data_IF_085640650426
#
_entry.id   IF_085640650426
#
_cell.length_a   1.000
_cell.length_b   1.000
_cell.length_c   1.000
_cell.angle_alpha   90.00
_cell.angle_beta   90.00
_cell.angle_gamma   90.00
#
_symmetry.space_group_name_H-M   'P 1'
#
loop_
_entity.id
_entity.type
_entity.pdbx_description
1 polymer ?
#
# COMPACT_ATOMS: atom_id res chain seq x y z
N UNK A 1 13.13 -15.40 6.25
CA UNK A 1 11.78 -15.51 6.00
C UNK A 1 10.55 -14.65 6.82
N UNK A 2 10.49 -14.64 8.17
CA UNK A 2 10.06 -14.09 9.18
C UNK A 2 9.53 -12.33 9.14
N UNK A 3 11.05 -11.95 9.04
CA UNK A 3 10.96 -10.75 9.03
C UNK A 3 10.94 -10.07 7.38
N UNK A 4 11.21 -10.70 6.47
CA UNK A 4 10.35 -10.33 5.39
C UNK A 4 8.99 -9.91 4.90
N UNK A 5 8.39 -11.13 5.47
CA UNK A 5 6.82 -10.53 5.91
C UNK A 5 6.80 -9.55 6.16
N UNK A 6 6.54 -9.35 7.84
CA UNK A 6 6.48 -8.71 8.55
C UNK A 6 7.10 -7.20 8.04
N UNK A 7 8.40 -7.04 6.89
CA UNK A 7 7.92 -5.43 6.73
C UNK A 7 7.31 -5.26 5.39
N UNK A 8 7.23 -6.63 4.29
CA UNK A 8 5.94 -6.52 3.57
C UNK A 8 4.67 -5.81 4.20
N UNK A 9 4.08 -6.40 4.87
CA UNK A 9 2.83 -5.98 5.88
C UNK A 9 3.10 -4.76 6.46
N UNK A 10 4.20 -4.23 7.25
CA UNK A 10 4.54 -2.79 7.22
C UNK A 10 4.27 -2.11 6.06
N UNK A 11 4.83 -2.18 5.09
CA UNK A 11 4.89 -1.03 3.93
C UNK A 11 3.65 -1.18 3.17
N UNK A 12 2.74 -2.25 3.57
CA UNK A 12 1.59 -2.03 3.07
C UNK A 12 0.72 -1.17 3.78
N UNK A 13 1.07 -1.83 4.90
CA UNK A 13 0.16 -0.43 6.04
C UNK A 13 0.83 1.06 6.06
N UNK A 14 1.76 1.08 5.72
CA UNK A 14 2.01 2.89 5.85
C UNK A 14 1.29 3.50 4.55
N UNK A 15 1.55 2.70 3.54
CA UNK A 15 0.84 3.03 2.22
C UNK A 15 -0.71 3.50 2.25
N UNK A 16 -1.30 2.42 2.52
CA UNK A 16 -2.79 2.48 3.07
C UNK A 16 -2.98 3.24 4.27
N UNK A 17 -2.15 3.40 5.30
CA UNK A 17 -2.14 4.86 6.55
C UNK A 17 -2.33 6.24 5.81
N UNK A 18 -1.27 6.28 4.37
CA UNK A 18 -0.89 7.33 3.68
C UNK A 18 -2.51 7.60 2.81
N UNK A 19 -3.11 6.74 2.63
CA UNK A 19 -3.73 6.67 1.60
C UNK A 19 -5.06 6.94 2.16
N UNK A 20 -5.50 6.87 3.46
CA UNK A 20 -6.72 6.92 4.23
C UNK A 20 -6.49 8.29 4.91
N UNK A 21 -5.61 9.13 4.47
CA UNK A 21 -5.48 10.23 4.83
C UNK A 21 -6.87 11.45 4.98
N UNK A 22 -7.16 11.94 5.22
CA UNK A 22 -8.54 12.93 4.99
C UNK A 22 -9.76 11.81 5.09
N UNK A 23 -9.86 10.89 5.77
CA UNK A 23 -11.13 10.22 5.84
C UNK A 23 -11.42 10.39 7.37
N UNK A 24 -12.65 10.31 7.61
CA UNK A 24 -13.28 10.81 9.28
C UNK A 24 -12.83 9.51 10.40
N UNK A 25 -12.14 10.49 11.19
CA UNK A 25 -11.17 9.99 12.71
C UNK A 25 -11.89 8.78 12.94
N UNK A 26 -12.64 8.09 12.93
CA UNK A 26 -12.74 6.58 13.30
C UNK A 26 -12.73 5.57 11.84
N UNK A 27 -12.15 5.75 11.39
CA UNK A 27 -11.44 5.20 10.11
C UNK A 27 -9.84 5.62 10.11
N UNK A 28 -9.64 7.10 10.53
CA UNK A 28 -7.98 6.95 10.56
C UNK A 28 -7.28 6.21 11.44
N UNK A 29 -8.49 5.89 13.16
CA UNK A 29 -8.06 5.16 14.35
C UNK A 29 -7.54 3.90 13.99
N UNK A 30 -8.12 2.91 13.26
CA UNK A 30 -8.24 1.78 12.64
C UNK A 30 -6.83 2.19 12.24
N UNK A 31 -6.62 2.59 11.07
CA UNK A 31 -5.23 2.72 10.04
C UNK A 31 -4.22 3.00 11.90
N UNK A 32 -4.22 3.52 12.50
CA UNK A 32 -3.66 3.50 13.22
C UNK A 32 -3.29 2.20 14.33
N UNK A 33 -4.35 1.70 14.94
CA UNK A 33 -4.36 0.85 15.55
C UNK A 33 -3.13 -0.33 14.81
N UNK A 34 -3.83 -0.83 13.74
CA UNK A 34 -3.37 -1.65 12.78
C UNK A 34 -1.41 -1.19 12.17
N UNK A 35 -1.54 0.01 12.20
CA UNK A 35 -0.59 0.15 12.27
C UNK A 35 0.52 0.20 13.71
N UNK A 36 0.47 0.30 14.59
CA UNK A 36 0.54 0.14 15.96
C UNK A 36 0.85 -1.32 16.35
N UNK A 37 -0.13 -2.06 16.22
CA UNK A 37 0.02 -4.02 16.25
C UNK A 37 0.96 -4.25 14.59
N UNK A 38 1.30 -3.59 13.89
CA UNK A 38 1.91 -4.28 12.86
C UNK A 38 3.65 -4.24 14.04
N UNK A 39 4.25 -3.13 14.32
CA UNK A 39 5.18 -2.79 15.06
C UNK A 39 5.24 -3.86 16.20
N UNK A 40 4.51 -4.22 17.02
CA UNK A 40 4.14 -5.09 17.99
C UNK A 40 4.24 -6.30 17.40
N UNK A 41 4.15 -6.79 16.03
CA UNK A 41 4.08 -7.53 15.71
C UNK A 41 5.59 -8.00 14.74
N UNK A 42 6.25 -6.79 14.41
CA UNK A 42 7.91 -6.65 14.57
C UNK A 42 8.94 -7.09 14.98
N UNK A 43 8.16 -6.27 16.69
CA UNK A 43 8.96 -6.97 17.59
C UNK A 43 9.29 -7.74 18.35
N UNK A 44 8.06 -8.27 18.31
CA UNK A 44 7.64 -10.03 18.19
C UNK A 44 8.89 -11.24 17.62
N UNK A 45 8.65 -10.97 15.81
CA UNK A 45 8.95 -11.58 15.28
C UNK A 45 10.52 -11.53 14.82
N UNK A 46 11.05 -10.16 15.14
CA UNK A 46 12.61 -9.62 14.80
C UNK A 46 13.38 -10.33 16.21
N UNK A 47 12.52 -10.98 17.53
CA UNK A 47 13.13 -11.88 18.41
C UNK A 47 13.33 -13.06 18.13
N UNK A 48 12.91 -13.70 17.25
CA UNK A 48 12.92 -14.90 16.64
C UNK A 48 13.40 -15.15 15.42
N UNK A 49 14.29 -16.32 15.66
CA UNK A 49 15.09 -16.98 14.32
C UNK A 49 14.31 -17.18 13.22
N UNK A 50 13.35 -17.86 13.25
CA UNK A 50 12.82 -18.46 12.26
C UNK A 50 10.94 -18.85 12.72
N UNK A 51 10.56 -18.75 11.65
CA UNK A 51 9.13 -18.91 12.18
C UNK A 51 7.98 -20.19 12.94
N UNK A 52 9.29 -21.09 13.17
CA UNK A 52 8.86 -22.61 14.30
C UNK A 52 9.17 -21.76 15.57
N UNK A 53 10.43 -20.57 15.58
CA UNK A 53 10.14 -19.97 17.01
C UNK A 53 9.58 -19.44 17.95
N UNK A 54 8.24 -19.07 16.88
CA UNK A 54 6.86 -17.91 16.95
C UNK A 54 6.27 -18.90 17.84
N UNK A 55 5.85 -18.80 19.05
CA UNK A 55 4.82 -19.35 19.27
C UNK A 55 3.24 -19.56 18.80
N UNK A 56 2.45 -20.29 18.59
CA UNK A 56 1.31 -20.69 18.03
C UNK A 56 0.37 -19.36 18.58
N UNK A 57 0.61 -18.83 19.88
CA UNK A 57 -0.04 -17.63 20.08
C UNK A 57 0.18 -16.24 18.99
N UNK A 58 1.58 -16.23 19.03
CA UNK A 58 1.96 -14.73 18.31
C UNK A 58 1.38 -15.04 17.06
N UNK A 59 1.54 -16.55 16.16
CA UNK A 59 0.49 -16.90 14.89
C UNK A 59 -0.96 -16.46 15.07
N UNK A 60 -1.46 -16.73 15.92
CA UNK A 60 -3.11 -17.06 15.82
C UNK A 60 -3.28 -15.11 16.31
N UNK A 61 -2.53 -14.54 16.87
CA UNK A 61 -2.58 -12.96 17.01
C UNK A 61 -2.05 -11.95 15.51
N UNK A 62 -1.18 -12.53 14.58
CA UNK A 62 -0.82 -12.04 13.87
C UNK A 62 -1.68 -12.29 12.31
N UNK A 63 -2.75 -13.75 12.75
CA UNK A 63 -3.66 -13.94 11.93
C UNK A 63 -4.76 -12.72 12.18
N UNK A 64 -5.31 -12.64 13.48
CA UNK A 64 -6.37 -11.96 13.75
C UNK A 64 -5.89 -10.76 13.34
N UNK A 65 -4.98 -10.13 13.60
CA UNK A 65 -4.79 -8.48 13.02
C UNK A 65 -4.79 -8.63 11.31
N UNK A 66 -4.35 -9.58 10.90
CA UNK A 66 -4.96 -9.42 9.58
C UNK A 66 -6.05 -9.43 8.86
N UNK A 67 -7.22 -10.49 10.26
CA UNK A 67 -8.30 -10.17 9.48
C UNK A 67 -8.97 -8.95 10.07
N UNK A 68 -8.51 -8.43 10.84
CA UNK A 68 -9.12 -7.23 11.70
C UNK A 68 -9.05 -5.86 10.58
N UNK A 69 -7.62 -6.18 9.98
CA UNK A 69 -6.99 -4.63 8.94
C UNK A 69 -8.24 -5.38 7.84
N UNK A 70 -8.30 -6.18 7.31
CA UNK A 70 -9.07 -6.76 6.22
C UNK A 70 -10.73 -6.09 6.54
N UNK A 71 -11.44 -6.43 7.64
CA UNK A 71 -12.71 -6.05 7.90
C UNK A 71 -12.58 -4.76 7.88
N UNK A 72 -11.77 -3.82 8.43
CA UNK A 72 -11.57 -2.59 8.71
C UNK A 72 -11.15 -1.70 7.37
N UNK A 73 -11.03 -2.49 5.97
CA UNK A 73 -10.61 -1.97 4.91
C UNK A 73 -11.91 -2.25 4.06
N UNK A 74 -12.88 -3.12 4.17
CA UNK A 74 -14.19 -3.80 3.72
C UNK A 74 -15.28 -2.47 4.47
N UNK A 75 -14.85 -2.10 5.78
CA UNK A 75 -15.87 -1.40 6.23
C UNK A 75 -15.20 0.23 5.67
N UNK A 76 -14.32 0.43 5.38
CA UNK A 76 -13.80 1.70 4.61
C UNK A 76 -14.42 1.34 3.02
N UNK A 77 -14.46 0.48 2.48
CA UNK A 77 -14.85 0.62 1.62
C UNK A 77 -16.40 1.00 1.53
N UNK A 78 -17.02 0.21 2.16
CA UNK A 78 -18.50 0.48 2.42
C UNK A 78 -19.04 1.92 2.93
N UNK A 79 -17.82 2.35 3.53
CA UNK A 79 -18.54 4.00 3.78
C UNK A 79 -18.10 4.62 2.92
N UNK A 80 -16.94 4.80 1.93
CA UNK A 80 -17.02 5.55 0.78
C UNK A 80 -17.75 5.06 -0.61
N UNK A 81 -18.60 3.97 -0.38
CA UNK A 81 -19.59 3.67 -1.52
C UNK A 81 -20.66 4.75 -0.75
N UNK A 82 -20.91 4.73 0.24
CA UNK A 82 -22.12 5.57 0.80
C UNK A 82 -22.08 7.18 0.93
N UNK A 83 -21.01 7.19 1.17
CA UNK A 83 -20.10 9.18 1.38
C UNK A 83 -19.04 9.12 0.72
N UNK A 84 -18.58 9.92 0.00
CA UNK A 84 -16.96 10.31 -1.01
C UNK A 84 -16.81 11.58 0.09
N UNK A 85 -16.00 11.54 1.26
CA UNK A 85 -15.68 12.74 1.98
C UNK A 85 -14.82 13.73 1.11
N UNK A 86 -15.57 14.95 1.43
CA UNK A 86 -14.89 15.85 0.52
C UNK A 86 -12.74 16.25 1.06
N UNK A 87 -12.44 16.10 2.26
CA UNK A 87 -11.34 15.99 2.86
C UNK A 87 -10.40 14.78 2.46
N UNK A 88 -10.87 13.52 1.57
CA UNK A 88 -10.24 12.60 1.26
C UNK A 88 -9.37 13.01 0.34
N UNK A 89 -8.16 13.09 0.44
CA UNK A 89 -6.49 13.04 -0.10
C UNK A 89 -6.37 11.86 -1.13
N UNK A 90 -6.59 11.78 -2.13
CA UNK A 90 -6.56 10.74 -3.08
C UNK A 90 -5.17 11.27 -3.81
N UNK A 91 -4.33 10.18 -3.92
CA UNK A 91 -3.05 10.41 -5.50
C UNK A 91 -1.56 9.45 -4.76
N UNK A 92 -0.63 9.49 -5.82
CA UNK A 92 -0.70 10.50 -6.53
C UNK A 92 -0.97 10.50 -8.08
N UNK A 93 -1.62 11.32 -8.16
CA UNK A 93 -2.12 12.06 -10.00
C UNK A 93 -1.24 12.45 -10.68
N UNK A 94 -0.65 11.66 -12.00
CA UNK A 94 0.28 12.68 -13.17
C UNK A 94 -0.51 12.94 -14.39
N UNK A 95 0.11 14.27 -14.31
CA UNK A 95 -0.58 15.13 -15.96
C UNK A 95 -0.60 14.16 -17.11
N UNK A 96 -1.54 13.56 -17.80
CA UNK A 96 -1.70 13.26 -18.89
C UNK A 96 -0.88 13.86 -20.07
N UNK A 97 0.08 14.87 -19.97
CA UNK A 97 0.25 15.37 -21.17
C UNK A 97 1.53 15.32 -21.62
N UNK A 98 2.66 14.49 -20.70
CA UNK A 98 4.10 14.46 -21.43
C UNK A 98 4.28 13.40 -21.72
N UNK A 99 3.42 12.66 -22.56
CA UNK A 99 4.58 11.42 -23.15
C UNK A 99 4.81 11.73 -24.17
N UNK A 100 6.17 12.68 -24.19
CA UNK A 100 7.51 12.72 -25.03
C UNK A 100 7.48 11.18 -25.37
N UNK A 101 6.58 10.60 -26.54
CA UNK A 101 7.52 10.01 -27.48
C UNK A 101 9.08 10.28 -28.23
N UNK A 102 9.79 10.00 -27.33
CA UNK A 102 11.30 9.29 -27.96
C UNK A 102 11.13 9.19 -29.62
N UNK A 103 11.38 9.92 -30.77
CA UNK A 103 11.14 9.18 -32.46
C UNK A 103 12.72 9.14 -32.06
N UNK A 104 12.47 7.47 -31.96
CA UNK A 104 13.72 6.46 -32.30
C UNK A 104 13.52 6.39 -34.02
N UNK A 105 14.35 6.89 -34.84
CA UNK A 105 14.73 6.25 -36.24
C UNK A 105 13.71 6.13 -37.42
N UNK A 106 13.53 7.30 -38.28
CA UNK A 106 13.30 7.44 -39.50
C UNK A 106 14.40 7.55 -40.67
N UNK A 107 15.46 6.98 -40.52
CA UNK A 107 16.36 6.50 -42.00
C UNK A 107 16.19 7.58 -43.12
N UNK A 108 17.51 7.82 -43.31
CA UNK A 108 18.08 8.01 -44.84
C UNK A 108 17.08 7.57 -45.81
N UNK A 109 16.73 8.43 -46.77
CA UNK A 109 16.86 8.44 -47.94
C UNK A 109 17.20 9.23 -48.94
N UNK A 110 18.06 9.42 -49.53
CA UNK A 110 18.66 10.39 -50.41
C UNK A 110 18.37 10.11 -51.78
N UNK A 111 17.24 10.62 -52.33
CA UNK A 111 17.12 10.58 -53.98
C UNK A 111 17.07 11.87 -54.44
N UNK A 112 18.25 12.33 -54.92
CA UNK A 112 18.48 13.37 -55.97
C UNK A 112 18.10 12.50 -57.00
N UNK A 113 16.80 13.36 -57.55
CA UNK A 113 15.75 13.68 -59.07
C UNK A 113 16.00 14.81 -59.44
N UNK A 114 17.08 15.57 -60.26
CA UNK A 114 16.41 16.76 -61.55
C UNK A 114 18.11 17.09 -62.42
N UNK A 115 18.60 16.45 -63.33
CA UNK A 115 17.57 16.55 -64.85
C UNK A 115 18.77 17.78 -65.48
#
# INVERSE_FOLDING_TARGET
MSQSLTQQLKTTCLTLLGSIQGLPSTIQDKGQQVSSSIEELQASFSSAGCFQDLSSSALAWSREMVTKAQESLEELLEYLTQNIPLDWIVGPFTPAGDSTLCPDEMVEEGKKVEA
#
